data_IF_603495063855
#
_entry.id   IF_603495063855
#
_cell.length_a   1.000
_cell.length_b   1.000
_cell.length_c   1.000
_cell.angle_alpha   90.00
_cell.angle_beta   90.00
_cell.angle_gamma   90.00
#
_symmetry.space_group_name_H-M   'P 1'
#
loop_
_entity.id
_entity.type
_entity.pdbx_description
1 polymer ?
#
# COMPACT_ATOMS: atom_id res chain seq x y z
N UNK A 1 -5.02 -7.51 26.08
CA UNK A 1 -6.34 -7.40 25.77
C UNK A 1 -6.81 -6.67 27.01
N UNK A 2 -7.91 -6.07 27.51
CA UNK A 2 -8.23 -5.48 28.82
C UNK A 2 -9.20 -6.20 29.33
N UNK A 3 -9.68 -7.76 28.98
CA UNK A 3 -10.82 -8.42 29.25
C UNK A 3 -11.94 -7.91 29.05
N UNK A 4 -12.29 -6.96 27.92
CA UNK A 4 -13.89 -6.89 27.57
C UNK A 4 -14.13 -7.35 26.51
N UNK A 5 -15.23 -7.61 27.19
CA UNK A 5 -16.86 -8.66 26.09
C UNK A 5 -17.68 -7.81 25.57
N UNK A 6 -18.14 -7.66 24.04
CA UNK A 6 -19.12 -7.15 23.34
C UNK A 6 -19.65 -7.83 22.87
N UNK A 7 -21.15 -7.73 23.18
CA UNK A 7 -22.08 -8.44 22.14
C UNK A 7 -22.73 -8.00 21.34
N UNK A 8 -23.59 -8.30 19.75
CA UNK A 8 -24.30 -7.98 19.02
C UNK A 8 -24.38 -8.82 18.28
N UNK A 9 -25.27 -8.42 17.27
CA UNK A 9 -26.03 -9.14 16.46
C UNK A 9 -24.90 -9.66 15.13
N UNK A 10 -24.25 -8.25 14.43
CA UNK A 10 -23.22 -8.65 13.68
C UNK A 10 -21.95 -8.42 13.87
N UNK A 11 -20.92 -8.76 13.45
CA UNK A 11 -19.63 -8.92 13.78
C UNK A 11 -18.92 -8.16 12.04
N UNK A 12 -18.26 -7.32 12.03
CA UNK A 12 -17.80 -6.45 11.14
C UNK A 12 -15.85 -6.73 11.49
N UNK A 13 -15.33 -7.47 10.54
CA UNK A 13 -14.12 -7.46 11.04
C UNK A 13 -13.48 -6.45 9.74
N UNK A 14 -12.46 -5.49 10.32
CA UNK A 14 -11.95 -3.97 9.70
C UNK A 14 -10.81 -4.15 10.01
N UNK A 15 -9.64 -5.24 10.11
CA UNK A 15 -8.24 -5.74 10.96
C UNK A 15 -7.31 -6.10 10.31
N UNK A 16 -7.21 -5.60 8.75
CA UNK A 16 -5.91 -5.76 8.26
C UNK A 16 -6.37 -6.20 6.71
N UNK A 17 -5.54 -5.91 6.00
CA UNK A 17 -5.11 -6.93 4.53
C UNK A 17 -4.48 -8.04 4.56
N UNK A 18 -4.96 -8.99 4.03
CA UNK A 18 -4.39 -9.84 3.11
C UNK A 18 -4.34 -10.01 1.52
N UNK A 19 -3.18 -10.51 1.08
CA UNK A 19 -2.93 -10.95 -0.28
C UNK A 19 -3.70 -11.91 -0.64
N UNK A 20 -4.42 -11.54 -2.05
CA UNK A 20 -5.09 -12.62 -2.83
C UNK A 20 -4.97 -14.11 -2.83
N UNK A 21 -5.34 -14.88 -2.61
CA UNK A 21 -4.78 -16.40 -2.19
C UNK A 21 -4.26 -16.82 -3.99
N UNK A 22 -4.65 -16.20 -4.74
CA UNK A 22 -4.16 -16.58 -5.82
C UNK A 22 -2.21 -16.46 -6.05
N UNK A 23 -1.79 -15.34 -5.50
CA UNK A 23 -0.43 -15.70 -5.28
C UNK A 23 0.37 -16.72 -4.38
N UNK A 24 -0.86 -16.93 -3.14
CA UNK A 24 -0.14 -18.25 -2.73
C UNK A 24 -0.08 -19.63 -3.60
N UNK A 25 -1.09 -19.57 -4.19
CA UNK A 25 -1.17 -20.47 -4.90
C UNK A 25 -0.29 -20.76 -6.26
N UNK A 26 -0.31 -19.31 -6.65
CA UNK A 26 0.74 -19.90 -7.64
C UNK A 26 2.51 -20.20 -7.46
N UNK A 27 2.64 -20.84 -6.01
CA UNK A 27 3.65 -21.35 -5.32
C UNK A 27 4.85 -20.34 -5.67
N UNK A 28 4.93 -18.99 -5.36
CA UNK A 28 5.76 -17.88 -5.15
C UNK A 28 5.69 -17.69 -3.77
N UNK A 29 6.88 -17.59 -3.23
CA UNK A 29 7.94 -17.48 -1.77
C UNK A 29 6.72 -15.90 -1.61
N UNK A 30 6.21 -16.28 -0.19
CA UNK A 30 5.03 -15.14 0.37
C UNK A 30 4.82 -15.63 1.52
N UNK A 31 4.72 -14.24 2.73
CA UNK A 31 4.48 -14.36 3.81
C UNK A 31 2.84 -14.13 4.52
N UNK A 32 3.29 -14.39 5.82
CA UNK A 32 2.04 -14.94 6.59
C UNK A 32 0.74 -14.42 5.97
N UNK A 33 0.45 -13.47 5.46
CA UNK A 33 -0.41 -12.69 5.11
C UNK A 33 -0.21 -12.83 3.95
N UNK A 34 -0.01 -14.08 2.91
CA UNK A 34 -0.08 -13.93 1.34
C UNK A 34 0.61 -13.42 0.57
N UNK A 35 1.28 -12.29 1.24
CA UNK A 35 2.34 -11.12 0.46
C UNK A 35 3.33 -11.87 -0.55
N UNK A 36 3.18 -11.29 -1.71
CA UNK A 36 4.83 -12.16 -2.90
C UNK A 36 5.61 -11.56 -2.08
N UNK A 37 6.33 -12.13 -1.87
CA UNK A 37 8.12 -11.69 -1.46
C UNK A 37 8.80 -11.11 -2.60
N UNK A 38 9.04 -9.61 -2.46
CA UNK A 38 10.27 -9.00 -4.10
C UNK A 38 10.96 -8.72 -3.08
N UNK A 39 12.17 -8.34 -4.24
CA UNK A 39 13.42 -7.06 -4.28
C UNK A 39 13.15 -5.70 -4.65
N UNK A 40 13.76 -5.16 -4.06
CA UNK A 40 13.54 -3.23 -4.07
C UNK A 40 13.35 -3.08 -5.55
N UNK A 41 13.62 -4.07 -6.58
CA UNK A 41 13.14 -3.74 -8.07
C UNK A 41 11.82 -3.83 -8.33
N UNK A 42 11.26 -4.40 -7.39
CA UNK A 42 9.81 -4.77 -7.53
C UNK A 42 9.65 -6.60 -7.91
N UNK A 43 10.85 -7.17 -8.03
CA UNK A 43 10.59 -8.60 -8.87
C UNK A 43 10.36 -9.29 -7.95
N UNK A 44 9.60 -10.49 -8.19
CA UNK A 44 9.46 -11.80 -7.12
C UNK A 44 10.95 -12.28 -7.03
N UNK A 45 11.20 -12.64 -5.95
CA UNK A 45 12.21 -13.53 -5.37
C UNK A 45 12.91 -14.63 -5.67
N UNK A 46 11.43 -15.05 -6.48
CA UNK A 46 11.73 -16.77 -7.12
C UNK A 46 11.79 -16.84 -8.77
N UNK A 47 11.53 -15.58 -9.52
CA UNK A 47 11.65 -15.61 -11.13
C UNK A 47 11.30 -13.95 -10.96
N UNK A 48 12.58 -13.74 -11.67
CA UNK A 48 12.73 -12.00 -12.06
C UNK A 48 12.23 -12.13 -13.17
N UNK A 49 10.90 -12.84 -14.12
CA UNK A 49 10.15 -12.11 -14.83
C UNK A 49 8.41 -12.07 -14.33
N UNK A 50 8.59 -12.15 -13.04
CA UNK A 50 7.04 -11.64 -12.23
C UNK A 50 7.13 -10.37 -11.29
N UNK A 51 6.50 -9.78 -11.47
CA UNK A 51 6.79 -8.33 -11.07
C UNK A 51 5.25 -8.11 -9.77
N UNK A 52 5.38 -6.89 -8.90
CA UNK A 52 4.60 -6.91 -8.20
C UNK A 52 4.66 -5.20 -7.47
N UNK A 53 3.56 -4.94 -7.12
CA UNK A 53 3.29 -3.54 -6.44
C UNK A 53 2.07 -3.59 -5.41
N UNK A 54 2.19 -2.43 -4.43
CA UNK A 54 0.98 -3.00 -3.74
C UNK A 54 1.02 -3.42 -2.54
N UNK A 55 -0.59 -3.72 -1.95
CA UNK A 55 -0.41 -4.34 -1.29
C UNK A 55 -0.87 -5.95 -0.91
N UNK A 56 0.01 -6.00 -2.07
CA UNK A 56 0.25 -7.62 -2.59
C UNK A 56 1.40 -8.20 -2.47
N UNK A 57 2.51 -7.47 -2.38
CA UNK A 57 3.44 -7.76 -2.02
C UNK A 57 4.39 -7.40 -0.74
N UNK A 58 5.73 -7.67 -0.19
CA UNK A 58 6.26 -7.83 0.44
C UNK A 58 7.65 -7.40 0.13
N UNK A 59 8.00 -6.02 0.09
CA UNK A 59 9.65 -5.95 -0.01
C UNK A 59 10.73 -6.35 1.08
N UNK A 60 11.39 -7.23 0.49
CA UNK A 60 12.39 -8.03 1.40
C UNK A 60 13.30 -6.91 2.18
N UNK A 61 13.91 -6.01 1.38
CA UNK A 61 15.08 -5.45 2.18
C UNK A 61 14.52 -4.24 3.06
N UNK A 62 13.18 -3.82 3.05
CA UNK A 62 12.54 -2.78 3.21
C UNK A 62 10.97 -2.91 3.02
N UNK A 63 10.75 -3.43 4.48
CA UNK A 63 9.44 -3.87 4.48
C UNK A 63 8.05 -2.34 4.75
N UNK A 64 7.34 -2.49 4.08
CA UNK A 64 6.71 -1.34 4.09
C UNK A 64 4.48 -1.49 5.00
N UNK A 65 4.54 -0.58 5.59
CA UNK A 65 2.76 -0.67 5.57
C UNK A 65 1.88 -1.11 4.44
N UNK A 66 0.70 -1.99 4.64
CA UNK A 66 -0.09 -1.51 3.18
C UNK A 66 -0.97 -0.29 3.48
N UNK A 67 -0.43 0.44 2.08
CA UNK A 67 -1.12 2.11 2.51
C UNK A 67 -0.96 2.34 1.16
N UNK A 68 -2.08 2.46 0.90
CA UNK A 68 -2.15 3.10 -1.08
C UNK A 68 -1.17 4.30 -1.16
N UNK A 69 -0.98 4.89 -0.57
CA UNK A 69 0.55 5.86 -1.13
C UNK A 69 1.80 5.60 -1.62
N UNK A 70 1.93 3.75 -1.27
CA UNK A 70 3.46 3.52 -1.38
C UNK A 70 3.31 2.60 -2.74
N UNK A 71 2.10 1.91 -3.22
CA UNK A 71 1.05 1.60 -3.93
C UNK A 71 1.53 2.61 -5.21
N UNK A 72 0.84 3.74 -5.10
CA UNK A 72 0.73 5.09 -6.32
C UNK A 72 2.82 5.48 -6.56
N UNK A 73 3.03 5.19 -5.66
CA UNK A 73 4.62 5.59 -5.40
C UNK A 73 5.53 4.36 -6.64
N UNK A 74 4.91 3.33 -6.15
CA UNK A 74 5.62 1.71 -6.52
C UNK A 74 5.27 2.25 -8.47
N UNK A 75 4.07 2.54 -8.43
CA UNK A 75 3.16 2.46 -10.17
C UNK A 75 4.22 3.11 -11.27
N UNK A 76 5.07 4.11 -11.21
CA UNK A 76 6.23 4.68 -11.97
C UNK A 76 7.35 3.49 -11.63
N UNK A 77 7.74 3.27 -10.72
CA UNK A 77 8.84 2.34 -11.13
C UNK A 77 8.46 0.82 -11.21
N UNK A 78 7.47 0.02 -11.46
CA UNK A 78 6.81 -0.94 -11.93
C UNK A 78 7.10 -0.83 -13.49
N UNK A 79 6.07 -0.03 -13.69
CA UNK A 79 6.34 0.23 -15.11
C UNK A 79 7.76 0.66 -15.90
N UNK A 80 8.39 1.79 -15.31
CA UNK A 80 9.81 1.51 -15.74
C UNK A 80 10.72 0.42 -15.93
N UNK A 81 10.35 -0.59 -14.40
CA UNK A 81 11.24 -1.66 -14.38
C UNK A 81 10.68 -3.05 -15.63
N UNK A 82 9.25 -3.41 -15.88
CA UNK A 82 8.73 -4.11 -16.82
C UNK A 82 9.22 -3.32 -17.96
N UNK A 83 8.92 -1.72 -18.73
CA UNK A 83 9.64 -1.80 -19.77
C UNK A 83 11.38 -2.52 -20.14
N UNK A 84 12.14 -2.06 -18.85
CA UNK A 84 13.50 -2.12 -18.49
C UNK A 84 13.74 -3.84 -19.06
N UNK A 85 12.74 -4.31 -18.29
CA UNK A 85 13.19 -6.05 -18.41
C UNK A 85 13.28 -6.72 -19.76
N UNK A 86 11.72 -5.82 -20.31
CA UNK A 86 11.55 -6.27 -21.63
C UNK A 86 12.53 -5.78 -22.66
N UNK A 87 13.25 -5.06 -22.82
CA UNK A 87 14.54 -4.11 -23.61
C UNK A 87 15.89 -4.75 -22.98
N UNK A 88 15.68 -5.35 -21.95
CA UNK A 88 17.14 -5.79 -21.50
C UNK A 88 18.01 -4.75 -21.02
N UNK A 89 17.17 -4.03 -20.33
CA UNK A 89 18.07 -2.50 -19.71
C UNK A 89 17.96 -2.76 -18.12
N UNK A 90 19.09 -1.90 -17.18
CA UNK A 90 18.64 -2.50 -15.96
C UNK A 90 17.76 -1.47 -15.19
N UNK A 91 17.43 -2.10 -13.97
CA UNK A 91 16.01 -1.85 -13.46
C UNK A 91 16.17 -1.05 -12.47
N UNK A 92 15.48 -0.10 -11.71
CA UNK A 92 15.94 0.68 -10.36
C UNK A 92 15.13 0.10 -9.47
N UNK A 93 16.03 0.42 -8.13
CA UNK A 93 15.34 0.50 -6.69
C UNK A 93 14.53 1.32 -6.76
N UNK A 94 13.07 1.00 -6.08
CA UNK A 94 12.45 1.45 -5.19
C UNK A 94 12.59 1.92 -3.69
N UNK A 95 12.82 3.18 -3.69
CA UNK A 95 13.69 4.01 -2.53
C UNK A 95 11.79 4.51 -1.76
N UNK A 96 11.60 3.88 -0.92
CA UNK A 96 10.35 4.59 -0.21
C UNK A 96 10.79 5.49 0.74
N UNK A 97 9.66 6.82 0.58
CA UNK A 97 9.71 7.63 1.50
C UNK A 97 9.73 7.35 3.02
N UNK A 98 10.42 8.35 3.76
CA UNK A 98 10.36 8.36 5.10
C UNK A 98 8.93 9.02 5.51
N UNK A 99 8.52 9.62 5.08
CA UNK A 99 7.15 10.75 5.30
C UNK A 99 6.29 10.67 4.59
N UNK A 100 4.94 10.10 4.80
CA UNK A 100 3.88 10.23 4.20
C UNK A 100 2.58 11.01 5.12
N UNK A 101 1.92 11.89 4.27
CA UNK A 101 0.27 12.11 4.79
C UNK A 101 -0.81 11.12 4.72
N UNK A 102 -1.30 11.12 6.12
CA UNK A 102 -2.58 9.93 5.83
C UNK A 102 -3.65 10.93 6.42
N UNK A 103 -4.53 10.38 5.75
CA UNK A 103 -5.95 11.34 6.30
C UNK A 103 -6.92 10.14 6.09
N UNK A 104 -7.51 10.07 7.59
CA UNK A 104 -8.20 9.35 7.92
C UNK A 104 -9.63 9.74 8.16
N UNK A 105 -10.96 9.21 6.84
CA UNK A 105 -12.17 10.09 6.91
C UNK A 105 -12.90 9.49 8.39
N UNK A 106 -13.24 10.49 9.22
CA UNK A 106 -14.06 9.62 10.48
C UNK A 106 -15.39 9.71 10.59
N UNK A 107 -16.01 10.19 9.44
CA UNK A 107 -17.20 10.39 8.67
C UNK A 107 -17.96 12.19 9.35
N UNK A 108 -19.05 12.39 9.45
CA UNK A 108 -19.41 13.59 9.85
C UNK A 108 -18.91 14.70 9.08
N UNK A 109 -18.40 14.65 8.08
CA UNK A 109 -17.80 15.84 7.20
C UNK A 109 -16.40 16.06 7.99
N UNK A 110 -15.30 14.95 8.46
CA UNK A 110 -14.35 15.42 9.28
C UNK A 110 -13.01 14.53 9.26
N UNK A 111 -12.07 14.73 9.42
CA UNK A 111 -11.40 13.89 9.29
C UNK A 111 -9.60 13.96 10.13
N UNK A 112 -8.91 12.88 10.48
CA UNK A 112 -8.12 12.85 10.87
C UNK A 112 -6.61 12.76 10.11
N UNK A 113 -5.88 14.32 9.80
CA UNK A 113 -4.85 14.26 9.34
C UNK A 113 -3.59 14.06 10.16
N UNK A 114 -2.18 12.89 9.60
CA UNK A 114 -1.20 12.19 10.38
C UNK A 114 -0.13 13.22 9.03
N UNK A 115 0.79 13.45 9.63
CA UNK A 115 2.07 13.60 9.55
C UNK A 115 3.56 13.87 10.16
N UNK A 116 3.89 12.29 10.45
CA UNK A 116 4.55 12.05 11.25
C UNK A 116 3.92 11.97 12.53
N UNK A 117 5.17 12.95 13.49
CA UNK A 117 4.56 13.42 15.22
C UNK A 117 3.30 14.40 15.01
N UNK A 118 3.41 14.83 13.84
CA UNK A 118 1.83 15.92 13.55
C UNK A 118 0.20 15.22 13.65
N UNK A 119 -0.39 16.03 14.09
CA UNK A 119 -2.22 15.42 13.61
C UNK A 119 -3.01 16.84 13.72
N UNK A 120 -3.97 16.73 13.19
CA UNK A 120 -4.93 17.41 13.57
C UNK A 120 -6.07 17.27 12.62
N UNK A 121 -7.45 17.17 13.86
CA UNK A 121 -8.62 16.90 13.62
C UNK A 121 -9.39 17.82 12.64
N UNK A 122 -10.52 17.56 12.21
CA UNK A 122 -11.82 18.37 11.70
C UNK A 122 -12.15 18.83 10.59
N UNK A 123 -13.15 19.29 10.18
CA UNK A 123 -13.37 19.57 8.60
C UNK A 123 -12.18 19.95 7.86
N UNK A 124 -10.88 20.66 8.25
CA UNK A 124 -10.36 21.24 7.08
C UNK A 124 -9.10 20.18 6.65
N UNK A 125 -8.84 19.14 7.62
CA UNK A 125 -8.64 17.93 7.45
C UNK A 125 -8.99 16.87 6.27
N UNK A 126 -10.60 17.45 6.20
CA UNK A 126 -11.45 16.83 5.43
C UNK A 126 -11.28 17.50 4.21
N UNK A 127 -11.31 19.01 3.84
CA UNK A 127 -11.24 19.51 2.93
C UNK A 127 -9.89 19.23 2.26
N UNK A 128 -8.84 19.01 2.72
CA UNK A 128 -7.36 18.56 2.64
C UNK A 128 -7.78 17.73 1.68
N UNK A 129 -8.75 16.44 2.25
CA UNK A 129 -8.30 15.17 1.96
C UNK A 129 -9.29 14.97 0.15
N UNK A 130 -10.33 15.79 0.38
CA UNK A 130 -11.21 15.67 -0.67
C UNK A 130 -10.41 16.60 -2.26
N UNK A 131 -9.73 17.43 -1.73
CA UNK A 131 -8.50 17.98 -2.53
C UNK A 131 -7.97 16.96 -3.03
N UNK A 132 -7.04 16.61 -2.46
CA UNK A 132 -6.03 15.48 -2.93
C UNK A 132 -6.48 14.01 -3.52
N UNK A 133 -8.07 13.61 -3.35
CA UNK A 133 -8.63 12.71 -4.15
C UNK A 133 -8.96 13.14 -5.67
N UNK A 134 -9.12 14.43 -5.54
CA UNK A 134 -9.90 15.01 -6.78
C UNK A 134 -8.75 15.11 -7.79
N UNK A 135 -7.11 15.74 -7.17
CA UNK A 135 -6.47 16.23 -8.02
C UNK A 135 -5.36 14.57 -8.59
N UNK A 136 -5.46 14.07 -7.25
CA UNK A 136 -5.48 12.19 -8.26
C UNK A 136 -5.73 11.99 -8.93
N UNK A 137 -7.43 11.72 -8.95
CA UNK A 137 -8.22 11.25 -10.07
C UNK A 137 -8.33 12.25 -11.11
N UNK A 138 -8.05 13.40 -11.28
CA UNK A 138 -7.52 13.97 -12.54
C UNK A 138 -6.28 13.97 -13.65
N UNK A 139 -5.51 13.10 -12.55
CA UNK A 139 -3.98 12.32 -13.50
C UNK A 139 -4.27 11.77 -14.11
N UNK A 140 -5.65 11.04 -14.07
CA UNK A 140 -5.70 9.41 -14.97
C UNK A 140 -7.02 9.59 -15.81
N UNK A 141 -7.60 10.58 -16.10
CA UNK A 141 -8.70 11.33 -17.07
C UNK A 141 -8.10 12.04 -18.23
#
# INVERSE_FOLDING_TARGET
TDGRSFTGDEIILATGLRANAVIADSRLSTTEDGSMVVQSTLQSIDDPSIFGAGDCIFIQETPLPKLGVFAVRESPILLHNLQSFVEGKPLRNYDPQKRYLSILNLGGGTALALWGKFYWFGKLSMILKEYLDLSFLKKYQ
#
